data_IF_740358980018
#
_entry.id   IF_740358980018
#
_cell.length_a   1.000
_cell.length_b   1.000
_cell.length_c   1.000
_cell.angle_alpha   90.00
_cell.angle_beta   90.00
_cell.angle_gamma   90.00
#
_symmetry.space_group_name_H-M   'P 1'
#
loop_
_entity.id
_entity.type
_entity.pdbx_description
1 polymer ?
#
# COMPACT_ATOMS: atom_id res chain seq x y z
N UNK A 1 7.96 14.52 -24.40
CA UNK A 1 6.59 14.39 -23.56
C UNK A 1 5.63 15.82 -23.35
N UNK A 2 4.69 16.01 -23.25
CA UNK A 2 3.68 17.42 -23.10
C UNK A 2 3.47 17.19 -21.70
N UNK A 3 2.96 18.68 -20.81
CA UNK A 3 2.46 18.74 -19.63
C UNK A 3 1.36 17.68 -19.43
N UNK A 4 0.49 17.59 -20.71
CA UNK A 4 -0.91 16.70 -20.56
C UNK A 4 -0.61 15.28 -20.36
N UNK A 5 0.27 14.43 -20.62
CA UNK A 5 1.02 13.07 -20.52
C UNK A 5 1.43 12.83 -19.01
N UNK A 6 2.77 14.09 -18.76
CA UNK A 6 2.84 13.96 -17.09
C UNK A 6 1.45 14.27 -16.21
N UNK A 7 0.43 14.88 -16.44
CA UNK A 7 -0.43 14.48 -16.02
C UNK A 7 -1.46 13.28 -15.74
N UNK A 8 -1.75 12.81 -16.70
CA UNK A 8 -2.00 11.71 -17.16
C UNK A 8 -1.54 11.00 -15.84
N UNK A 9 -0.20 10.46 -16.06
CA UNK A 9 0.64 9.55 -14.93
C UNK A 9 0.48 9.64 -13.92
N UNK A 10 0.00 11.06 -13.12
CA UNK A 10 -0.25 11.63 -11.95
C UNK A 10 -1.58 11.35 -11.42
N UNK A 11 -2.78 11.44 -12.16
CA UNK A 11 -3.82 11.07 -12.29
C UNK A 11 -4.56 9.13 -12.22
N UNK A 12 -3.75 9.02 -13.05
CA UNK A 12 -3.58 7.36 -12.96
C UNK A 12 -2.92 6.66 -11.63
N UNK A 13 -1.93 8.02 -11.36
CA UNK A 13 -1.04 6.92 -10.15
C UNK A 13 -2.27 7.15 -8.68
N UNK A 14 -2.75 8.32 -8.90
CA UNK A 14 -3.57 8.87 -7.68
C UNK A 14 -4.98 7.86 -7.42
N UNK A 15 -5.08 7.56 -8.78
CA UNK A 15 -6.40 6.24 -9.09
C UNK A 15 -6.03 5.27 -8.72
N UNK A 16 -4.94 4.61 -8.51
CA UNK A 16 -4.52 3.44 -7.95
C UNK A 16 -4.36 3.34 -6.47
N UNK A 17 -3.44 4.50 -6.07
CA UNK A 17 -3.80 4.74 -4.78
C UNK A 17 -5.26 4.26 -3.69
N UNK A 18 -5.30 5.36 -4.14
CA UNK A 18 -7.42 5.04 -3.99
C UNK A 18 -7.86 4.14 -4.14
N UNK A 19 -7.73 3.25 -5.31
CA UNK A 19 -8.04 1.64 -5.14
C UNK A 19 -7.83 0.88 -4.41
N UNK A 20 -6.37 0.89 -3.98
CA UNK A 20 -5.02 0.25 -2.85
C UNK A 20 -5.66 0.44 -1.66
N UNK A 21 -6.01 2.08 -1.52
CA UNK A 21 -6.76 2.53 0.17
C UNK A 21 -7.93 1.47 0.03
N UNK A 22 -9.19 1.28 -0.82
CA UNK A 22 -10.15 0.50 -0.75
C UNK A 22 -9.91 -0.81 -0.40
N UNK A 23 -9.10 -1.53 -1.07
CA UNK A 23 -9.07 -3.22 -1.04
C UNK A 23 -8.23 -3.19 0.10
N UNK A 24 -7.79 -2.21 1.16
CA UNK A 24 -6.81 -2.64 2.24
C UNK A 24 -7.95 -2.08 3.60
N UNK A 25 -8.60 -1.03 3.39
CA UNK A 25 -10.06 -1.74 3.96
C UNK A 25 -10.50 -2.62 4.25
N UNK A 26 -10.91 -3.30 2.99
CA UNK A 26 -11.86 -4.86 2.65
C UNK A 26 -10.58 -5.68 3.33
N UNK A 27 -9.25 -5.63 3.86
CA UNK A 27 -8.82 -6.66 4.12
C UNK A 27 -7.92 -7.50 2.52
N UNK A 28 -8.17 -6.82 1.41
CA UNK A 28 -7.60 -7.64 0.32
C UNK A 28 -6.38 -7.29 0.14
N UNK A 29 -5.12 -7.55 0.49
CA UNK A 29 -3.97 -6.99 0.74
C UNK A 29 -2.78 -7.73 -0.16
N UNK A 30 -3.26 -9.21 -0.64
CA UNK A 30 -3.18 -9.66 -2.22
C UNK A 30 -3.42 -8.36 -3.19
N UNK A 31 -4.01 -8.18 -3.54
CA UNK A 31 -4.64 -7.14 -4.62
C UNK A 31 -4.02 -5.67 -4.28
N UNK A 32 -3.41 -5.25 -3.24
CA UNK A 32 -2.97 -4.15 -2.84
C UNK A 32 -1.67 -4.47 -3.00
N UNK A 33 -0.65 -5.24 -2.93
CA UNK A 33 0.20 -5.88 -3.46
C UNK A 33 0.50 -5.50 -5.19
N UNK A 34 -0.81 -6.39 -5.43
CA UNK A 34 -0.43 -6.41 -7.50
C UNK A 34 -0.73 -5.29 -7.94
N UNK A 35 -1.54 -4.10 -7.18
CA UNK A 35 -1.34 -2.63 -8.01
C UNK A 35 -0.19 -2.05 -7.26
N UNK A 36 0.76 -2.46 -6.36
CA UNK A 36 1.56 -1.72 -5.84
C UNK A 36 2.44 -1.95 -6.83
N UNK A 37 3.03 -3.40 -7.64
CA UNK A 37 3.84 -3.43 -8.85
C UNK A 37 3.94 -3.05 -10.02
N UNK A 38 2.40 -2.65 -10.13
CA UNK A 38 2.42 -2.14 -11.10
C UNK A 38 2.35 -0.34 -11.58
N UNK A 39 1.98 0.47 -10.25
CA UNK A 39 2.47 1.64 -9.97
C UNK A 39 3.80 1.67 -9.75
N UNK A 40 4.85 1.08 -9.82
CA UNK A 40 6.73 0.88 -9.40
C UNK A 40 6.80 1.78 -11.01
N UNK A 41 6.56 1.21 -12.06
CA UNK A 41 6.68 1.60 -13.50
C UNK A 41 6.23 3.03 -13.71
N UNK A 42 5.06 3.18 -13.27
CA UNK A 42 4.50 4.53 -13.36
C UNK A 42 4.94 5.53 -12.95
N UNK A 43 5.64 5.48 -11.59
CA UNK A 43 6.58 6.29 -10.83
C UNK A 43 8.07 6.58 -11.13
N UNK A 44 8.44 5.50 -11.97
CA UNK A 44 9.89 5.44 -12.72
C UNK A 44 9.24 6.60 -13.78
N UNK A 45 8.24 6.41 -14.20
CA UNK A 45 8.17 7.36 -16.08
C UNK A 45 8.17 8.17 -15.08
N UNK A 46 7.08 8.80 -14.15
CA UNK A 46 6.99 10.10 -13.52
C UNK A 46 8.81 10.59 -12.67
N UNK A 47 9.40 9.90 -12.05
CA UNK A 47 10.56 10.46 -11.96
C UNK A 47 11.79 10.67 -12.64
N UNK A 48 11.58 10.05 -14.00
CA UNK A 48 12.83 10.11 -15.08
C UNK A 48 12.48 11.54 -15.79
N UNK A 49 11.50 12.39 -15.82
CA UNK A 49 10.75 13.50 -16.58
C UNK A 49 11.33 14.63 -15.22
N UNK A 50 12.23 15.44 -15.95
CA UNK A 50 12.17 16.50 -14.98
C UNK A 50 10.78 17.53 -14.47
N UNK A 51 10.66 17.61 -13.43
CA UNK A 51 9.81 18.13 -12.70
C UNK A 51 9.28 19.12 -13.41
N UNK A 52 7.89 19.68 -14.03
CA UNK A 52 7.16 20.80 -14.28
C UNK A 52 7.13 21.26 -12.56
N UNK A 53 8.05 22.62 -12.23
CA UNK A 53 7.95 23.17 -11.08
C UNK A 53 6.49 23.72 -11.09
N UNK A 54 4.83 23.51 -11.96
CA UNK A 54 4.00 24.21 -11.77
C UNK A 54 3.37 24.50 -10.51
N UNK A 55 2.14 24.87 -9.90
CA UNK A 55 1.87 24.87 -8.82
C UNK A 55 0.82 24.04 -8.26
N UNK A 56 0.29 23.40 -9.52
CA UNK A 56 -0.78 22.20 -9.85
C UNK A 56 -0.25 21.11 -9.99
N UNK A 57 1.24 20.63 -10.20
CA UNK A 57 1.99 19.70 -9.82
C UNK A 57 2.28 19.55 -8.86
N UNK A 58 2.88 20.62 -8.13
CA UNK A 58 3.08 20.45 -6.80
C UNK A 58 2.20 20.01 -5.64
N UNK A 59 0.81 20.57 -6.05
CA UNK A 59 -0.42 20.40 -5.47
C UNK A 59 -0.91 18.75 -5.42
N UNK A 60 -0.85 18.49 -6.52
CA UNK A 60 -1.09 17.07 -7.17
C UNK A 60 -0.16 15.95 -6.64
N UNK A 61 1.12 16.37 -6.44
CA UNK A 61 2.65 15.69 -6.03
C UNK A 61 1.76 15.17 -3.88
N UNK A 62 1.54 16.29 -3.75
CA UNK A 62 1.50 16.24 -2.39
C UNK A 62 0.22 15.92 -1.82
N UNK A 63 -1.08 15.51 -3.15
CA UNK A 63 -2.26 14.80 -2.50
C UNK A 63 -1.39 13.21 -2.56
N UNK A 64 -1.02 13.10 -3.51
CA UNK A 64 -0.19 11.07 -3.87
C UNK A 64 0.65 10.87 -2.48
N UNK A 65 1.35 11.91 -2.32
CA UNK A 65 2.21 11.41 -0.80
C UNK A 65 1.12 11.29 0.18
N UNK A 66 0.33 12.09 0.23
CA UNK A 66 -0.62 12.35 1.31
C UNK A 66 -1.16 10.47 1.30
N UNK A 67 -1.51 10.00 0.01
CA UNK A 67 -2.55 9.05 0.33
C UNK A 67 -1.12 7.93 0.26
N UNK A 68 0.02 7.33 0.24
CA UNK A 68 1.77 6.79 0.09
C UNK A 68 1.29 6.52 1.97
N UNK A 69 1.40 7.88 2.52
CA UNK A 69 1.05 8.20 3.81
C UNK A 69 0.21 6.77 4.23
N UNK A 70 -0.97 7.37 4.30
CA UNK A 70 -1.78 6.95 4.78
C UNK A 70 -2.09 5.11 4.18
N UNK A 71 -1.72 4.39 3.26
CA UNK A 71 -1.56 3.49 2.32
C UNK A 71 -0.84 2.84 4.09
N UNK A 72 0.28 3.14 3.71
CA UNK A 72 1.34 3.01 5.06
C UNK A 72 0.86 2.43 6.13
N UNK A 73 0.44 3.38 6.73
CA UNK A 73 -0.35 3.20 7.77
C UNK A 73 -1.12 1.84 8.27
N UNK A 74 -2.16 1.87 7.48
CA UNK A 74 -3.05 1.02 7.01
C UNK A 74 -2.35 -0.42 7.04
N UNK A 75 -1.44 -0.35 6.39
CA UNK A 75 -0.49 -1.97 6.00
C UNK A 75 0.11 -2.12 7.39
N UNK A 76 1.20 -1.04 8.03
CA UNK A 76 1.24 -1.33 9.27
C UNK A 76 0.57 -1.53 10.53
N UNK A 77 -0.77 -1.32 10.63
CA UNK A 77 -2.12 -1.61 11.89
C UNK A 77 -2.12 -2.82 10.97
N UNK A 78 -2.25 -3.68 9.85
CA UNK A 78 -2.86 -5.33 9.61
C UNK A 78 -1.46 -5.74 10.30
N UNK A 79 -0.55 -5.56 9.83
CA UNK A 79 0.80 -6.54 9.99
C UNK A 79 1.39 -6.31 11.59
N UNK A 80 0.48 -5.19 12.52
CA UNK A 80 0.02 -5.60 14.15
C UNK A 80 -0.58 -6.62 14.47
N UNK A 81 -1.78 -6.59 13.45
CA UNK A 81 -3.06 -7.46 13.68
C UNK A 81 -2.26 -8.76 13.52
N UNK A 82 -1.67 -8.86 12.48
CA UNK A 82 -1.42 -10.40 12.38
C UNK A 82 -0.74 -11.49 12.89
N UNK A 83 0.73 -10.58 13.21
CA UNK A 83 1.31 -10.76 14.41
C UNK A 83 0.58 -11.18 15.51
N UNK A 84 -0.07 -10.60 16.16
CA UNK A 84 -0.84 -10.72 17.43
C UNK A 84 -1.60 -12.17 17.39
N UNK A 85 -2.42 -12.13 16.12
CA UNK A 85 -3.15 -13.21 15.43
C UNK A 85 -2.41 -14.53 15.58
N UNK A 86 -1.12 -14.61 14.95
CA UNK A 86 0.10 -15.58 15.03
C UNK A 86 0.43 -15.86 16.31
N UNK A 87 0.48 -15.32 17.21
CA UNK A 87 1.37 -15.46 18.28
C UNK A 87 0.06 -16.30 19.24
N UNK A 88 -1.15 -16.00 19.44
CA UNK A 88 -2.26 -16.57 19.72
C UNK A 88 -2.68 -17.81 19.01
N UNK A 89 -2.32 -17.95 18.08
CA UNK A 89 -2.16 -19.23 17.51
C UNK A 89 -1.04 -20.21 17.83
N UNK A 90 0.20 -19.22 17.89
CA UNK A 90 1.28 -20.75 18.28
C UNK A 90 1.34 -20.76 20.14
N UNK A 91 0.17 -19.96 20.80
CA UNK A 91 -0.04 -20.28 22.39
C UNK A 91 -1.07 -20.98 22.49
N UNK A 92 -1.65 -21.35 21.31
CA UNK A 92 -2.71 -22.55 21.36
C UNK A 92 -2.26 -23.88 20.69
N UNK A 93 -1.54 -24.14 20.17
CA UNK A 93 -1.05 -24.67 19.57
C UNK A 93 0.66 -25.50 20.55
N UNK A 94 1.58 -24.68 21.53
CA UNK A 94 1.52 -25.11 22.65
C UNK A 94 0.85 -25.58 23.81
N UNK A 95 -0.56 -25.43 24.24
CA UNK A 95 -1.54 -25.71 24.87
C UNK A 95 -1.63 -27.21 24.49
N UNK A 96 -1.97 -27.74 23.44
CA UNK A 96 -2.84 -28.78 22.76
C UNK A 96 -1.73 -29.51 22.72
N UNK A 97 -0.23 -28.95 22.47
CA UNK A 97 1.02 -30.39 22.53
C UNK A 97 1.03 -30.44 24.17
N UNK A 98 1.24 -29.95 25.03
CA UNK A 98 1.20 -30.67 26.58
C UNK A 98 0.16 -31.87 26.83
N UNK A 99 -0.81 -31.04 26.22
CA UNK A 99 -2.11 -31.89 26.37
C UNK A 99 -1.64 -33.32 25.70
N UNK A 100 -1.15 -33.57 23.95
CA UNK A 100 -1.09 -34.66 23.93
C UNK A 100 0.33 -35.24 24.17
N UNK A 101 1.04 -34.63 24.72
CA UNK A 101 2.39 -35.19 25.35
C UNK A 101 1.71 -36.16 26.92
N UNK A 102 0.66 -35.37 27.17
CA UNK A 102 0.31 -35.64 28.72
C UNK A 102 -0.83 -36.93 28.99
N UNK A 103 -0.72 -37.69 27.48
CA UNK A 103 -1.89 -39.02 27.57
C UNK A 103 -0.69 -39.78 26.93
#
# INVERSE_FOLDING_TARGET
MDADEQKQLLDVLQNQLEMQIELARQGNYKQVELIAEENDDTLKRIVAQKTSTSENFEKQRNQILTLYKKLELMIAAEKSIVENQQHQADNVRKTLGIYRTSS
#
